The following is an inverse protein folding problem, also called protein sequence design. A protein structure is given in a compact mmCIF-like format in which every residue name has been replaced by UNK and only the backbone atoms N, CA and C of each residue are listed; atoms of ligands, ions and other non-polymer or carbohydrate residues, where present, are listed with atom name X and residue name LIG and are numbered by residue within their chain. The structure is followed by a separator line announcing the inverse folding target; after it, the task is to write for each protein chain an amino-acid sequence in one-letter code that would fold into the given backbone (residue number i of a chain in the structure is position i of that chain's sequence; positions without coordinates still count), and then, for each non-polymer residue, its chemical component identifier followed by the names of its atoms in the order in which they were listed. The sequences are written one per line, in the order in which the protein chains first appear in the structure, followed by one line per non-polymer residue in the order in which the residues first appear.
data_IF_678014403095
#
_entry.id   IF_678014403095
#
_cell.length_a   1.000
_cell.length_b   1.000
_cell.length_c   1.000
_cell.angle_alpha   90.00
_cell.angle_beta   90.00
_cell.angle_gamma   90.00
#
_symmetry.space_group_name_H-M   'P 1'
#
loop_
_entity.id
_entity.type
_entity.pdbx_description
1 polymer ?
#
# COMPACT_ATOMS: atom_id res chain seq x y z
N UNK A 1 9.16 -11.20 -46.45
CA UNK A 1 8.91 -10.50 -44.88
C UNK A 1 8.28 -10.14 -44.34
N UNK A 2 7.79 -9.67 -42.82
CA UNK A 2 6.76 -9.77 -42.11
C UNK A 2 6.42 -10.41 -40.94
N UNK A 3 7.37 -11.21 -40.37
CA UNK A 3 7.45 -11.60 -39.15
C UNK A 3 8.20 -10.95 -38.17
N UNK A 4 9.26 -10.48 -38.89
CA UNK A 4 10.03 -9.55 -37.75
C UNK A 4 9.21 -8.45 -37.80
N UNK A 5 8.78 -7.92 -37.91
CA UNK A 5 8.17 -6.56 -37.77
C UNK A 5 6.49 -6.64 -36.60
N UNK A 6 5.95 -7.56 -36.50
CA UNK A 6 5.11 -7.67 -35.66
C UNK A 6 5.85 -8.42 -34.36
N UNK A 7 7.15 -8.89 -34.05
CA UNK A 7 7.36 -9.18 -32.76
C UNK A 7 8.38 -8.21 -32.40
N UNK A 8 8.80 -7.09 -33.00
CA UNK A 8 9.21 -5.96 -32.67
C UNK A 8 8.12 -4.80 -31.91
N UNK A 9 7.03 -4.76 -32.42
CA UNK A 9 5.76 -3.94 -31.95
C UNK A 9 5.21 -4.43 -30.58
N UNK A 10 5.02 -5.48 -30.26
CA UNK A 10 5.31 -6.39 -29.14
C UNK A 10 6.07 -6.01 -28.11
N UNK A 11 7.05 -5.47 -28.53
CA UNK A 11 7.97 -4.99 -27.49
C UNK A 11 7.69 -3.37 -26.88
N UNK A 12 7.08 -2.62 -27.57
CA UNK A 12 7.37 -1.09 -27.95
C UNK A 12 6.50 -0.53 -26.81
N UNK A 13 5.63 -1.01 -25.93
CA UNK A 13 4.75 -0.13 -24.84
C UNK A 13 4.80 -0.90 -23.80
N UNK A 14 5.59 -1.31 -22.89
CA UNK A 14 5.78 -1.32 -21.47
C UNK A 14 6.04 -0.56 -20.80
N UNK A 15 5.11 -0.08 -19.92
CA UNK A 15 5.07 1.23 -19.05
C UNK A 15 5.94 0.79 -18.19
N UNK A 16 6.61 1.99 -17.77
CA UNK A 16 7.83 1.64 -16.36
C UNK A 16 6.88 1.19 -15.37
N UNK A 17 5.64 1.03 -15.14
CA UNK A 17 4.91 0.51 -13.90
C UNK A 17 4.75 -0.66 -14.45
N UNK A 18 4.62 -1.29 -15.36
CA UNK A 18 5.01 -2.89 -15.87
C UNK A 18 6.28 -3.31 -15.90
N UNK A 19 7.53 -2.70 -16.10
CA UNK A 19 8.83 -3.27 -15.82
C UNK A 19 9.17 -3.15 -14.69
N UNK A 20 9.10 -2.58 -13.93
CA UNK A 20 9.52 -2.40 -12.62
C UNK A 20 8.68 -3.41 -11.85
N UNK A 21 7.90 -3.80 -11.71
CA UNK A 21 7.18 -4.84 -10.92
C UNK A 21 5.97 -4.40 -9.93
N UNK A 22 5.98 -2.79 -10.37
CA UNK A 22 4.40 -2.12 -9.45
C UNK A 22 3.08 -2.74 -9.63
N UNK A 23 3.07 -2.90 -10.67
CA UNK A 23 1.51 -3.25 -11.17
C UNK A 23 1.27 -4.91 -10.75
N UNK A 24 2.30 -5.77 -10.85
CA UNK A 24 2.43 -6.73 -10.22
C UNK A 24 2.42 -7.08 -8.69
N UNK A 25 3.32 -6.09 -7.67
CA UNK A 25 2.92 -6.22 -6.42
C UNK A 25 1.88 -5.82 -5.98
N UNK A 26 1.30 -4.48 -6.42
CA UNK A 26 -0.23 -3.59 -6.00
C UNK A 26 -1.39 -5.01 -6.12
N UNK A 27 -1.32 -5.53 -7.30
CA UNK A 27 -2.07 -6.67 -7.14
C UNK A 27 -2.28 -7.76 -6.81
N UNK A 28 -1.22 -8.19 -5.52
CA UNK A 28 -1.01 -8.95 -4.75
C UNK A 28 -1.26 -8.49 -3.68
N UNK A 29 -1.06 -6.80 -3.33
CA UNK A 29 -1.32 -6.78 -1.72
C UNK A 29 -2.76 -7.26 -0.96
N UNK A 30 -3.71 -7.32 -1.82
CA UNK A 30 -5.38 -7.41 -1.04
C UNK A 30 -4.71 -9.19 -0.76
N UNK A 31 -4.64 -9.87 -1.44
CA UNK A 31 -4.55 -11.12 -1.18
C UNK A 31 -3.49 -11.93 0.11
N UNK A 32 -2.17 -10.78 -0.03
CA UNK A 32 -1.02 -10.88 1.10
C UNK A 32 -1.61 -10.22 2.60
N UNK A 33 -2.07 -9.00 2.66
CA UNK A 33 -2.90 -8.48 3.49
C UNK A 33 -4.05 -10.12 4.32
N UNK A 34 -4.73 -10.41 3.47
CA UNK A 34 -5.74 -12.08 3.81
C UNK A 34 -4.72 -12.56 4.25
N UNK A 35 -4.29 -13.41 3.47
CA UNK A 35 -2.99 -14.46 4.17
C UNK A 35 -2.39 -14.08 5.34
N UNK A 36 -2.42 -12.70 5.29
CA UNK A 36 -1.80 -12.48 6.86
C UNK A 36 -2.22 -12.79 8.01
N UNK A 37 -3.44 -11.51 7.68
CA UNK A 37 -4.80 -11.87 8.92
C UNK A 37 -5.26 -13.03 9.02
N UNK A 38 -5.34 -14.19 7.94
CA UNK A 38 -5.63 -15.77 8.46
C UNK A 38 -4.80 -16.01 9.59
N UNK A 39 -3.60 -15.52 9.64
CA UNK A 39 -2.22 -16.10 10.47
C UNK A 39 -2.35 -15.39 11.51
N UNK A 40 -2.56 -14.30 11.87
CA UNK A 40 -2.15 -13.29 13.21
C UNK A 40 -3.72 -13.13 13.67
N UNK A 41 -4.81 -13.02 12.83
CA UNK A 41 -6.07 -12.60 13.41
C UNK A 41 -6.03 -11.51 14.27
N UNK A 42 -5.47 -10.82 13.46
CA UNK A 42 -5.55 -9.04 14.59
C UNK A 42 -6.01 -7.88 13.66
N UNK A 43 -7.25 -8.55 13.35
CA UNK A 43 -8.06 -7.55 12.91
C UNK A 43 -7.80 -6.88 11.66
N UNK A 44 -6.89 -7.02 11.02
CA UNK A 44 -5.63 -6.20 9.45
C UNK A 44 -7.38 -6.22 8.50
N UNK A 45 -7.54 -5.08 7.56
CA UNK A 45 -8.12 -4.88 6.54
C UNK A 45 -7.63 -4.40 5.76
N UNK A 46 -7.37 -4.83 4.27
CA UNK A 46 -7.59 -4.06 3.60
C UNK A 46 -8.47 -3.25 2.95
N UNK A 47 -8.15 -1.84 2.22
CA UNK A 47 -9.42 -0.54 2.27
C UNK A 47 -9.55 -0.48 0.46
N UNK A 48 -10.51 -0.89 -0.09
CA UNK A 48 -10.34 -1.11 -1.17
C UNK A 48 -11.19 0.94 -2.04
N UNK A 49 -11.19 1.94 -1.14
CA UNK A 49 -11.31 2.49 -1.66
C UNK A 49 -10.41 3.25 -1.20
N UNK A 50 -9.66 4.50 -1.92
CA UNK A 50 -9.09 5.71 -1.55
C UNK A 50 -9.25 6.72 -0.29
N UNK A 51 -8.89 6.82 0.43
CA UNK A 51 -9.73 7.54 1.58
C UNK A 51 -9.88 9.40 1.02
N UNK A 52 -10.73 10.23 1.92
CA UNK A 52 -11.37 11.80 1.34
C UNK A 52 -9.61 12.62 1.42
N UNK A 53 -9.04 12.26 2.50
CA UNK A 53 -7.44 13.07 2.35
C UNK A 53 -6.92 12.47 3.44
N UNK A 54 -5.99 12.98 2.85
CA UNK A 54 -4.41 12.75 3.92
C UNK A 54 -3.54 13.64 4.50
N UNK A 55 -3.68 13.96 5.17
CA UNK A 55 -3.12 15.00 6.10
C UNK A 55 -4.05 16.22 5.75
N UNK A 56 -5.46 16.36 5.48
CA UNK A 56 -6.32 17.40 5.20
C UNK A 56 -6.16 17.78 3.12
N UNK A 57 -5.05 16.89 3.00
CA UNK A 57 -4.43 17.07 1.30
C UNK A 57 -5.52 16.52 0.58
N UNK A 58 -6.39 16.14 -0.15
CA UNK A 58 -7.52 15.42 -0.88
C UNK A 58 -6.36 14.99 -2.27
N UNK A 59 -5.52 16.16 -2.72
CA UNK A 59 -4.63 15.51 -4.23
C UNK A 59 -3.87 14.47 -3.66
N UNK A 60 -3.16 14.35 -2.51
CA UNK A 60 -2.63 13.35 -2.14
C UNK A 60 -3.76 12.18 -2.06
N UNK A 61 -4.58 12.39 -1.38
CA UNK A 61 -5.01 11.04 -1.52
C UNK A 61 -5.88 10.13 -2.98
N UNK A 62 -6.04 11.43 -3.49
CA UNK A 62 -6.14 10.69 -4.89
C UNK A 62 -4.96 9.64 -5.81
N UNK A 63 -3.84 10.13 -5.05
CA UNK A 63 -2.38 9.12 -5.53
C UNK A 63 -2.79 8.06 -4.60
N UNK A 64 -3.31 7.68 -3.69
CA UNK A 64 -3.26 6.58 -2.76
C UNK A 64 -2.94 5.31 -3.71
N UNK A 65 -2.13 4.69 -3.44
CA UNK A 65 -1.97 3.16 -4.23
C UNK A 65 -2.72 1.80 -3.43
N UNK A 66 -2.39 2.14 -2.36
CA UNK A 66 -3.05 1.15 -1.17
C UNK A 66 -3.20 1.90 0.33
N UNK A 67 -4.32 1.00 0.88
CA UNK A 67 -4.36 1.41 2.31
C UNK A 67 -4.61 -0.05 3.16
N UNK A 68 -4.17 -0.18 4.28
CA UNK A 68 -4.40 -1.68 4.88
C UNK A 68 -4.61 -0.90 6.96
N UNK A 69 -6.13 -1.18 6.86
CA UNK A 69 -6.19 -0.81 8.21
C UNK A 69 -5.88 -1.90 9.34
N UNK A 70 -5.63 -1.82 10.77
CA UNK A 70 -5.88 -2.58 11.77
C UNK A 70 -7.17 -1.92 12.68
N UNK A 71 -8.47 -2.69 12.33
CA UNK A 71 -9.47 -2.25 13.17
C UNK A 71 -9.54 -2.56 14.35
N UNK A 72 -9.26 -2.01 15.46
CA UNK A 72 -9.51 -1.63 17.22
C UNK A 72 -10.69 -1.93 17.52
N UNK A 73 -11.08 -2.94 18.33
CA UNK A 73 -12.92 -3.04 18.47
C UNK A 73 -12.42 -2.57 19.73
N UNK A 74 -11.52 -2.42 20.86
CA UNK A 74 -11.90 -1.74 21.96
C UNK A 74 -11.60 -0.30 21.57
N UNK A 75 -10.85 0.59 20.75
CA UNK A 75 -10.53 1.94 20.45
C UNK A 75 -10.88 1.93 19.35
N UNK A 76 -11.93 2.25 18.77
CA UNK A 76 -12.21 2.78 17.28
C UNK A 76 -11.71 3.98 17.05
N UNK A 77 -11.66 5.06 17.78
CA UNK A 77 -10.18 5.99 17.39
C UNK A 77 -9.28 6.05 17.13
N UNK A 78 -8.71 4.70 17.89
CA UNK A 78 -7.03 4.21 17.38
C UNK A 78 -6.93 3.49 15.83
N UNK A 79 -7.79 3.33 15.08
CA UNK A 79 -7.50 2.43 13.73
C UNK A 79 -6.49 2.99 13.47
N UNK A 80 -5.21 2.30 13.33
CA UNK A 80 -4.17 2.69 12.76
C UNK A 80 -3.95 1.77 11.47
N UNK A 81 -3.16 2.35 10.80
CA UNK A 81 -3.09 2.44 9.16
C UNK A 81 -1.99 2.47 8.62
N UNK A 82 -1.48 1.71 7.61
CA UNK A 82 -0.46 1.18 6.57
C UNK A 82 -1.06 2.15 5.59
N UNK A 83 -0.69 3.43 4.81
CA UNK A 83 -0.91 3.90 3.63
C UNK A 83 0.35 4.36 2.38
N UNK A 84 0.06 3.85 1.33
CA UNK A 84 0.90 4.53 0.18
C UNK A 84 0.22 5.20 -0.55
N UNK A 85 0.89 5.99 -1.09
CA UNK A 85 1.13 6.97 -2.18
C UNK A 85 1.90 6.76 -3.26
N UNK A 86 0.91 6.74 -4.68
CA UNK A 86 2.31 6.87 -5.75
C UNK A 86 2.75 8.05 -5.82
N UNK A 87 4.05 8.59 -6.36
CA UNK A 87 5.15 10.01 -6.14
C UNK A 87 6.19 9.84 -7.13
N UNK A 88 6.16 10.41 -8.46
CA UNK A 88 7.42 9.92 -8.85
C UNK A 88 7.95 8.83 -9.46
N UNK A 89 7.39 8.01 -9.33
CA UNK A 89 7.67 6.43 -9.79
C UNK A 89 8.23 5.92 -8.36
N UNK A 90 7.78 6.16 -7.58
CA UNK A 90 8.23 5.85 -6.05
C UNK A 90 6.77 5.37 -5.28
N UNK A 91 6.94 4.65 -4.59
CA UNK A 91 5.81 4.61 -3.28
C UNK A 91 6.57 5.22 -2.07
N UNK A 92 5.99 6.09 -1.96
CA UNK A 92 5.87 6.96 -0.21
C UNK A 92 5.06 5.74 0.73
N UNK A 93 5.82 5.30 2.02
CA UNK A 93 4.95 4.63 2.57
C UNK A 93 4.75 5.43 4.15
N UNK A 94 3.98 5.40 4.76
CA UNK A 94 3.20 5.84 5.96
C UNK A 94 2.25 4.44 6.87
N UNK A 95 2.66 5.01 8.29
CA UNK A 95 1.73 4.42 8.92
C UNK A 95 0.88 5.89 9.59
N UNK A 96 -0.79 6.00 9.53
CA UNK A 96 -1.59 6.77 10.31
C UNK A 96 -2.65 6.44 11.06
N UNK A 97 -3.32 7.24 11.32
CA UNK A 97 -4.49 6.97 11.95
C UNK A 97 -5.77 6.75 10.77
N UNK A 98 -6.28 6.06 10.68
CA UNK A 98 -7.71 6.26 9.74
C UNK A 98 -8.84 6.89 10.52
N UNK A 99 -9.61 7.66 9.98
CA UNK A 99 -11.00 7.51 10.48
C UNK A 99 -11.79 8.40 9.71
N UNK A 100 -13.15 7.98 9.71
CA UNK A 100 -14.45 7.87 8.56
C UNK A 100 -14.20 8.32 7.40
N UNK A 101 -12.99 7.73 6.68
CA UNK A 101 -12.33 7.78 5.15
C UNK A 101 -11.19 8.94 5.45
N UNK A 102 -10.61 9.74 6.10
CA UNK A 102 -9.45 10.29 6.41
C UNK A 102 -8.40 9.67 6.65
N UNK A 103 -7.27 10.62 6.66
CA UNK A 103 -5.89 9.75 7.05
C UNK A 103 -5.24 10.96 7.84
N UNK A 104 -4.64 10.90 9.72
CA UNK A 104 -3.55 11.48 9.65
C UNK A 104 -2.27 11.22 9.82
N UNK A 105 -1.42 11.38 9.10
CA UNK A 105 0.03 10.81 8.85
C UNK A 105 0.56 10.65 10.97
N UNK A 106 1.33 9.61 11.48
CA UNK A 106 2.23 9.26 12.33
C UNK A 106 3.17 9.27 12.17
N UNK A 107 3.65 8.60 11.17
CA UNK A 107 5.48 8.02 11.36
C UNK A 107 5.00 7.70 9.58
N UNK A 108 6.16 8.71 9.04
CA UNK A 108 6.74 8.28 7.47
C UNK A 108 7.95 7.27 7.20
N UNK A 109 8.04 6.79 6.42
CA UNK A 109 9.20 5.23 5.87
C UNK A 109 9.41 5.77 5.03
N UNK A 110 10.94 4.89 4.58
CA UNK A 110 11.59 4.69 3.41
C UNK A 110 10.42 4.81 2.54
N UNK A 111 11.14 5.36 1.27
CA UNK A 111 9.72 5.01 -0.20
C UNK A 111 10.64 3.43 -0.68
N UNK A 112 9.73 3.20 -1.39
CA UNK A 112 9.96 1.91 -2.29
C UNK A 112 10.13 2.27 -3.57
N UNK A 113 11.14 2.31 -3.97
CA UNK A 113 12.06 2.57 -5.15
C UNK A 113 11.78 0.81 -6.60
N UNK A 114 12.60 0.28 -5.64
CA UNK A 114 12.66 -0.91 -6.14
C UNK A 114 11.55 -1.90 -5.74
N UNK A 115 10.87 -2.77 -6.81
CA UNK A 115 9.50 -3.76 -6.44
C UNK A 115 9.91 -5.24 -6.03
N UNK A 116 11.24 -6.06 -6.90
CA UNK A 116 11.53 -6.77 -6.87
C UNK A 116 11.99 -7.81 -4.87
N UNK A 117 11.64 -6.96 -4.01
CA UNK A 117 11.53 -7.47 -2.89
C UNK A 117 10.64 -6.69 -1.94
N UNK A 118 9.73 -6.32 -3.03
CA UNK A 118 8.07 -5.31 -2.62
C UNK A 118 7.43 -6.01 -1.51
N UNK A 119 7.29 -7.80 -1.80
CA UNK A 119 6.33 -8.45 -0.62
C UNK A 119 6.77 -8.81 0.80
N UNK A 120 8.27 -8.86 0.70
CA UNK A 120 9.35 -9.03 1.99
C UNK A 120 8.91 -7.67 2.72
N UNK A 121 8.94 -6.36 2.34
CA UNK A 121 8.88 -5.22 2.82
C UNK A 121 7.43 -5.02 3.12
N UNK A 122 6.24 -5.43 2.30
CA UNK A 122 5.14 -5.56 2.68
C UNK A 122 4.57 -6.64 4.17
N UNK A 123 5.32 -7.54 3.91
CA UNK A 123 5.08 -8.45 5.35
C UNK A 123 5.59 -7.87 6.72
N UNK A 124 6.95 -7.18 6.10
CA UNK A 124 7.69 -5.97 7.45
C UNK A 124 6.41 -4.88 7.95
N UNK A 125 6.21 -4.00 6.85
CA UNK A 125 5.47 -3.42 7.21
C UNK A 125 3.83 -3.20 8.06
N UNK A 126 3.35 -5.11 7.43
CA UNK A 126 2.03 -5.08 8.36
C UNK A 126 2.51 -5.90 9.51
N UNK A 127 3.85 -5.77 9.90
CA UNK A 127 3.97 -6.56 11.09
C UNK A 127 4.24 -5.28 12.41
N UNK A 128 5.36 -4.20 11.99
CA UNK A 128 5.14 -3.36 12.22
C UNK A 128 4.13 -2.67 12.69
N UNK A 129 3.04 -2.31 11.86
CA UNK A 129 1.62 -1.93 11.67
C UNK A 129 1.39 -2.39 13.20
N UNK A 130 1.12 -3.59 13.37
CA UNK A 130 0.50 -4.97 14.40
C UNK A 130 1.45 -4.19 15.51
N UNK A 131 2.76 -4.28 15.73
CA UNK A 131 3.38 -3.62 16.91
C UNK A 131 3.06 -2.23 17.39
N UNK A 132 3.03 -1.13 16.50
CA UNK A 132 2.66 0.22 16.62
C UNK A 132 1.01 0.03 17.56
N UNK A 133 0.51 -0.69 16.88
CA UNK A 133 -1.20 -0.35 16.95
C UNK A 133 -1.14 -1.01 18.67
N UNK A 134 -0.28 -2.13 19.19
CA UNK A 134 -0.44 -2.62 20.43
C UNK A 134 0.59 -1.75 21.36
N UNK A 135 1.27 -0.85 20.92
CA UNK A 135 1.85 0.39 22.08
C UNK A 135 0.86 1.17 22.81
N UNK A 136 1.38 1.59 23.78
CA UNK A 136 -0.04 2.06 24.77
C UNK A 136 0.84 3.47 24.69
N UNK A 137 0.35 4.20 24.27
CA UNK A 137 0.88 5.77 24.65
C UNK A 137 1.66 6.26 25.22
#
# INVERSE_FOLDING_TARGET
MDVFIQHQIDQAQRTWAEESGLIAFLSRVPAEVERFEESFRMGLRYVPVPPEDIDGNEETAQNTAFVVVRKNRLLPERDYCLYTVLDNRRLRVAYGIYRDGHILTVKELAPLEEFSKAEAKLYNWLRELLRISCEKP
#
